data_IF_863891669793
#
_entry.id   IF_863891669793
#
_cell.length_a   1.000
_cell.length_b   1.000
_cell.length_c   1.000
_cell.angle_alpha   90.00
_cell.angle_beta   90.00
_cell.angle_gamma   90.00
#
_symmetry.space_group_name_H-M   'P 1'
#
loop_
_entity.id
_entity.type
_entity.pdbx_description
1 polymer ?
#
# COMPACT_ATOMS: atom_id res chain seq x y z
N UNK A 1 13.19 -11.67 -12.19
CA UNK A 1 12.63 -11.48 -10.82
C UNK A 1 11.89 -9.70 -11.48
N UNK A 2 10.68 -9.63 -12.22
CA UNK A 2 9.89 -8.79 -12.88
C UNK A 2 8.74 -8.27 -12.05
N UNK A 3 8.37 -8.87 -11.15
CA UNK A 3 7.02 -8.68 -10.83
C UNK A 3 6.41 -7.58 -9.92
N UNK A 4 7.32 -7.00 -9.54
CA UNK A 4 6.90 -5.90 -8.19
C UNK A 4 7.37 -4.39 -8.46
N UNK A 5 8.18 -4.66 -9.38
CA UNK A 5 8.46 -3.07 -10.30
C UNK A 5 7.76 -2.24 -10.90
N UNK A 6 6.63 -2.90 -12.59
CA UNK A 6 5.16 -2.36 -12.23
C UNK A 6 4.15 -1.56 -10.79
N UNK A 7 4.45 -2.42 -10.26
CA UNK A 7 3.58 -1.54 -8.73
C UNK A 7 3.93 -1.00 -7.91
N UNK A 8 5.40 -1.23 -7.81
CA UNK A 8 5.89 0.08 -7.53
C UNK A 8 5.81 1.26 -8.02
N UNK A 9 5.84 1.38 -9.34
CA UNK A 9 6.39 2.38 -9.89
C UNK A 9 4.07 2.81 -10.00
N UNK A 10 3.49 1.89 -10.44
CA UNK A 10 2.41 2.87 -10.20
C UNK A 10 1.76 3.38 -8.65
N UNK A 11 2.35 2.39 -7.94
CA UNK A 11 2.06 3.48 -6.69
C UNK A 11 2.72 4.51 -6.28
N UNK A 12 3.89 4.67 -7.07
CA UNK A 12 4.82 6.34 -7.13
C UNK A 12 3.93 7.01 -7.92
N UNK A 13 3.94 6.81 -8.87
CA UNK A 13 3.08 7.47 -9.72
C UNK A 13 1.47 8.29 -9.35
N UNK A 14 0.67 7.61 -8.51
CA UNK A 14 -0.49 7.54 -7.78
C UNK A 14 -0.11 8.22 -6.26
N UNK A 15 1.09 8.48 -6.34
CA UNK A 15 1.38 9.68 -4.39
C UNK A 15 1.09 8.89 -3.95
N UNK A 16 1.07 7.45 -3.79
CA UNK A 16 1.05 6.60 -2.30
C UNK A 16 1.94 6.31 -2.07
N UNK A 17 3.05 7.05 -1.54
CA UNK A 17 4.76 6.64 -1.38
C UNK A 17 4.42 5.79 -0.19
N UNK A 18 4.17 5.72 0.51
CA UNK A 18 3.97 4.49 1.75
C UNK A 18 4.11 3.04 0.79
N UNK A 19 2.86 3.16 0.07
CA UNK A 19 3.05 1.63 -0.45
C UNK A 19 4.26 1.34 -1.36
N UNK A 20 4.74 2.59 -2.15
CA UNK A 20 6.05 2.51 -3.13
C UNK A 20 7.17 1.98 -2.28
N UNK A 21 7.40 2.14 -0.93
CA UNK A 21 7.88 2.31 0.27
C UNK A 21 7.96 0.57 0.60
N UNK A 22 6.78 0.77 0.76
CA UNK A 22 6.51 -1.27 1.25
C UNK A 22 6.13 -2.38 0.20
N UNK A 23 6.60 -2.04 -0.96
CA UNK A 23 6.46 -2.79 -1.99
C UNK A 23 8.26 -3.14 -2.46
N UNK A 24 8.73 -1.91 -2.05
CA UNK A 24 10.29 -1.48 -2.20
C UNK A 24 10.77 -2.54 -1.19
N UNK A 25 10.41 -2.56 0.14
CA UNK A 25 11.00 -3.17 1.58
C UNK A 25 10.91 -5.07 0.81
N UNK A 26 9.62 -5.33 0.08
CA UNK A 26 9.52 -6.70 -0.07
C UNK A 26 10.33 -7.03 -1.28
N UNK A 27 10.47 -6.00 -2.24
CA UNK A 27 11.50 -6.15 -3.32
C UNK A 27 12.90 -6.67 -2.88
N UNK A 28 13.38 -5.76 -1.97
CA UNK A 28 14.61 -6.02 -1.35
C UNK A 28 14.88 -6.73 -0.43
N UNK A 29 13.87 -7.36 0.27
CA UNK A 29 14.14 -8.88 1.00
C UNK A 29 13.93 -10.03 0.47
N UNK A 30 13.03 -10.02 -0.87
CA UNK A 30 13.14 -11.13 -1.76
C UNK A 30 14.57 -11.21 -2.90
N UNK A 31 15.01 -10.12 -2.95
CA UNK A 31 16.02 -9.81 -3.98
C UNK A 31 17.43 -10.00 -3.27
N UNK A 32 17.44 -10.05 -1.93
CA UNK A 32 18.53 -9.95 -1.46
C UNK A 32 19.48 -8.47 -1.29
N UNK A 33 18.73 -7.32 -1.79
CA UNK A 33 19.36 -6.00 -1.72
C UNK A 33 19.14 -5.01 -0.50
N UNK A 34 19.59 -5.29 0.07
CA UNK A 34 19.96 -4.42 1.56
C UNK A 34 19.73 -2.57 1.27
N UNK A 35 20.03 -1.94 0.07
CA UNK A 35 20.60 -0.66 -0.06
C UNK A 35 19.19 0.47 0.77
N UNK A 36 17.84 -0.33 0.07
CA UNK A 36 16.84 0.78 0.41
C UNK A 36 15.92 0.07 1.30
N UNK A 37 16.74 -1.01 2.16
CA UNK A 37 15.53 -1.56 3.19
C UNK A 37 15.76 -0.43 4.64
N UNK A 38 16.83 0.34 4.80
CA UNK A 38 16.86 1.55 6.18
C UNK A 38 16.18 2.39 5.83
N UNK A 39 15.79 2.53 4.05
CA UNK A 39 15.13 4.09 4.26
C UNK A 39 13.21 3.08 4.24
N UNK A 40 13.09 2.17 3.84
CA UNK A 40 11.67 1.90 3.81
C UNK A 40 11.66 1.51 5.53
N UNK A 41 12.27 0.97 5.93
CA UNK A 41 12.57 0.82 7.48
C UNK A 41 11.81 2.31 8.33
N UNK A 42 12.30 3.60 8.12
CA UNK A 42 11.96 4.68 8.01
C UNK A 42 10.19 5.33 7.29
N UNK A 43 10.63 4.71 6.79
CA UNK A 43 8.80 5.19 5.98
C UNK A 43 7.92 4.32 6.88
N UNK A 44 8.16 3.47 7.08
CA UNK A 44 7.20 2.30 7.53
C UNK A 44 7.17 2.84 9.52
N UNK A 45 7.90 2.79 9.85
CA UNK A 45 8.27 3.20 11.50
C UNK A 45 7.95 4.86 11.69
N UNK A 46 7.35 5.67 10.75
CA UNK A 46 7.51 7.55 10.47
C UNK A 46 5.80 7.26 11.03
N UNK A 47 5.78 8.76 11.92
CA UNK A 47 4.30 9.14 12.18
C UNK A 47 3.55 9.21 10.90
N UNK A 48 3.94 9.02 9.70
CA UNK A 48 3.32 9.48 8.50
C UNK A 48 2.17 7.82 8.32
N UNK A 49 3.12 6.79 8.48
CA UNK A 49 2.65 5.34 8.44
C UNK A 49 1.65 5.92 9.73
N UNK A 50 1.43 6.02 10.56
CA UNK A 50 0.38 5.53 12.30
C UNK A 50 -0.76 6.49 11.83
N UNK A 51 -0.52 7.48 11.56
CA UNK A 51 -1.28 8.64 10.47
C UNK A 51 -2.35 7.84 9.20
N UNK A 52 -1.19 7.51 8.77
CA UNK A 52 -2.58 6.86 7.48
C UNK A 52 -2.85 5.48 8.24
N UNK A 53 -2.22 5.05 8.89
CA UNK A 53 -2.85 3.78 9.41
C UNK A 53 -4.20 4.03 10.82
N UNK A 54 -4.30 4.97 11.38
CA UNK A 54 -5.55 5.80 11.95
C UNK A 54 -6.65 6.06 10.98
N UNK A 55 -6.18 7.17 10.01
CA UNK A 55 -7.03 7.15 8.80
C UNK A 55 -7.99 5.52 8.11
N UNK A 56 -6.72 4.82 8.10
CA UNK A 56 -7.80 3.71 8.07
C UNK A 56 -8.90 3.01 9.12
N UNK A 57 -8.29 2.63 10.18
CA UNK A 57 -9.65 2.49 11.80
C UNK A 57 -10.05 3.94 11.68
N UNK A 58 -10.32 5.29 11.39
CA UNK A 58 -11.16 6.50 10.62
C UNK A 58 -12.36 6.00 9.84
N UNK A 59 -11.88 5.02 8.74
CA UNK A 59 -12.53 4.38 7.47
C UNK A 59 -13.45 3.85 8.25
N UNK A 60 -13.01 2.43 8.65
CA UNK A 60 -13.72 1.44 9.49
C UNK A 60 -14.61 1.92 10.86
N UNK A 61 -14.41 2.75 10.98
CA UNK A 61 -15.39 3.14 12.23
C UNK A 61 -16.77 3.72 11.68
N UNK A 62 -16.19 4.71 10.47
CA UNK A 62 -17.49 5.27 9.74
C UNK A 62 -18.19 4.35 9.02
N UNK A 63 -17.97 3.23 8.51
CA UNK A 63 -18.43 1.93 8.07
C UNK A 63 -19.58 1.09 8.91
N UNK A 64 -18.85 1.22 10.35
CA UNK A 64 -19.63 1.16 11.55
C UNK A 64 -20.59 1.33 12.07
N UNK A 65 -20.23 2.90 12.18
CA UNK A 65 -21.65 3.74 12.40
C UNK A 65 -22.77 4.05 11.72
N UNK A 66 -22.41 3.62 10.04
CA UNK A 66 -23.29 3.77 8.96
C UNK A 66 -24.16 2.37 9.19
N UNK A 67 -23.35 0.95 9.06
CA UNK A 67 -23.99 -0.11 9.41
C UNK A 67 -25.05 0.05 10.74
N UNK A 68 -24.88 0.76 11.74
CA UNK A 68 -25.20 0.30 13.12
C UNK A 68 -27.00 1.16 12.76
N UNK A 69 -26.55 2.60 12.34
CA UNK A 69 -27.88 3.42 11.80
C UNK A 69 -28.32 2.88 10.88
N UNK A 70 -28.37 1.59 9.51
CA UNK A 70 -29.10 0.89 9.22
C UNK A 70 -29.71 -0.12 9.95
N UNK A 71 -28.75 -0.80 10.65
CA UNK A 71 -29.36 -1.65 11.25
C UNK A 71 -30.63 -1.33 12.43
N UNK A 72 -30.18 -0.34 13.40
CA UNK A 72 -31.14 0.59 14.09
C UNK A 72 -32.30 0.65 13.41
N UNK A 73 -32.41 1.27 12.35
CA UNK A 73 -33.79 1.41 11.31
C UNK A 73 -34.25 0.30 11.23
N UNK A 74 -33.82 -0.97 10.41
CA UNK A 74 -34.22 -2.03 10.47
C UNK A 74 -34.81 -3.23 11.93
N UNK A 75 -34.69 -2.98 12.98
CA UNK A 75 -34.58 -3.28 14.10
C UNK A 75 -35.89 -2.58 14.69
N UNK A 76 -36.39 -1.45 14.70
CA UNK A 76 -37.59 -0.02 15.62
C UNK A 76 -38.58 -1.04 14.50
N UNK A 77 -38.60 -1.58 13.36
CA UNK A 77 -39.92 -2.02 12.76
C UNK A 77 -40.74 -3.17 13.33
N UNK A 78 -39.54 -4.23 13.99
CA UNK A 78 -40.06 -5.59 14.15
C UNK A 78 -40.17 -5.85 15.75
N UNK A 79 -38.80 -4.93 17.02
CA UNK A 79 -39.41 -5.08 18.33
C UNK A 79 -39.31 -4.42 18.62
N UNK A 80 -40.80 -4.30 19.51
CA UNK A 80 -40.97 -2.84 20.88
C UNK A 80 -40.93 -4.05 22.37
N UNK A 81 -40.40 -5.20 21.78
CA UNK A 81 -40.27 -6.35 22.97
C UNK A 81 -38.83 -7.01 23.12
N UNK A 82 -37.45 -6.56 23.37
CA UNK A 82 -36.86 -7.36 23.98
C UNK A 82 -35.08 -6.28 24.48
N UNK A 83 -36.26 -5.55 25.58
CA UNK A 83 -35.06 -4.83 26.19
C UNK A 83 -33.64 -5.70 26.85
N UNK A 84 -32.57 -5.21 26.61
CA UNK A 84 -31.36 -5.76 27.20
C UNK A 84 -30.85 -7.23 26.80
N UNK A 85 -29.44 -5.92 25.70
CA UNK A 85 -28.29 -6.65 25.63
C UNK A 85 -27.07 -5.70 25.59
N UNK A 86 -26.88 -6.21 27.10
CA UNK A 86 -25.27 -5.50 27.33
C UNK A 86 -24.10 -5.49 26.67
N UNK A 87 -24.56 -5.76 25.58
CA UNK A 87 -23.04 -5.25 24.72
C UNK A 87 -22.80 -4.01 24.60
N UNK A 88 -21.23 -3.82 25.25
CA UNK A 88 -20.62 -2.44 24.48
C UNK A 88 -21.03 -2.26 23.70
N UNK A 89 -21.41 -1.05 23.05
CA UNK A 89 -21.48 -0.55 21.87
C UNK A 89 -20.33 -0.85 20.63
N UNK A 90 -20.01 -1.48 20.12
CA UNK A 90 -18.72 -1.78 19.71
C UNK A 90 -18.14 -0.07 18.79
N UNK A 91 -18.96 0.74 18.42
CA UNK A 91 -18.53 1.86 18.15
C UNK A 91 -18.13 3.02 18.68
N UNK A 92 -18.94 2.82 20.03
CA UNK A 92 -18.51 3.85 21.17
C UNK A 92 -17.08 3.64 21.68
N UNK A 93 -16.51 2.29 22.10
CA UNK A 93 -15.01 1.47 22.45
C UNK A 93 -13.90 1.71 21.05
N UNK A 94 -14.71 1.81 19.83
CA UNK A 94 -13.82 1.96 18.80
C UNK A 94 -13.64 2.95 18.68
N UNK A 95 -14.53 4.18 18.76
CA UNK A 95 -13.88 5.75 18.84
C UNK A 95 -13.41 6.02 20.22
N UNK A 96 -13.64 5.49 21.44
CA UNK A 96 -12.68 5.48 22.14
C UNK A 96 -11.05 5.12 22.44
N UNK A 97 -10.74 4.09 21.34
CA UNK A 97 -9.65 3.57 21.03
C UNK A 97 -9.00 4.52 19.94
N UNK A 98 -9.67 4.88 19.37
CA UNK A 98 -9.20 5.79 18.06
C UNK A 98 -8.55 6.71 18.50
N UNK A 99 -9.57 7.83 19.55
CA UNK A 99 -9.28 9.12 20.37
C UNK A 99 -7.66 9.18 21.20
N UNK A 100 -8.21 7.77 21.46
CA UNK A 100 -6.34 7.44 22.35
C UNK A 100 -5.02 7.46 21.46
N UNK A 101 -5.54 6.22 20.49
CA UNK A 101 -4.19 6.63 19.74
C UNK A 101 -3.61 7.29 19.07
N UNK A 102 -5.02 8.61 18.84
CA UNK A 102 -4.94 9.28 17.56
C UNK A 102 -4.04 10.84 18.77
N UNK A 103 -4.60 10.62 19.84
CA UNK A 103 -4.07 12.35 20.84
C UNK A 103 -2.61 11.55 21.47
N UNK A 104 -1.88 10.00 21.53
CA UNK A 104 -0.66 9.46 21.51
C UNK A 104 0.38 10.11 20.33
N UNK A 105 -0.34 9.60 19.33
CA UNK A 105 0.30 9.97 18.34
C UNK A 105 0.71 11.64 17.58
N UNK A 106 -0.77 12.62 18.06
CA UNK A 106 -0.31 13.73 17.45
C UNK A 106 0.15 14.53 18.37
N UNK A 107 0.41 14.23 19.70
CA UNK A 107 1.38 14.56 20.83
C UNK A 107 2.74 14.16 21.20
N UNK A 108 3.37 12.86 20.20
CA UNK A 108 4.28 12.34 19.85
C UNK A 108 5.57 13.78 19.37
N UNK A 109 6.64 14.17 20.26
CA UNK A 109 7.73 15.17 19.27
C UNK A 109 7.94 14.83 18.37
N UNK A 110 7.64 13.37 18.12
CA UNK A 110 8.12 13.01 16.25
C UNK A 110 7.24 13.51 15.71
N UNK A 111 5.75 14.15 15.97
CA UNK A 111 5.06 14.69 14.82
C UNK A 111 4.98 16.37 14.63
N UNK A 112 5.52 16.27 13.47
CA UNK A 112 5.18 17.94 12.80
C UNK A 112 3.64 18.28 13.30
N UNK A 113 3.11 17.87 13.94
CA UNK A 113 1.50 18.34 13.79
C UNK A 113 1.54 19.70 14.60
N UNK A 114 0.67 21.06 14.12
CA UNK A 114 0.63 21.93 15.04
C UNK A 114 -0.02 21.63 15.95
N UNK A 115 0.51 22.10 17.18
CA UNK A 115 0.24 22.53 18.49
C UNK A 115 -0.95 22.26 19.46
N UNK A 116 -2.02 23.02 18.34
CA UNK A 116 -3.57 22.32 18.58
C UNK A 116 -4.35 21.40 17.84
N UNK A 117 -3.61 21.05 16.91
CA UNK A 117 -4.43 19.95 16.26
C UNK A 117 -4.84 18.68 16.96
N UNK A 118 -4.09 18.01 18.63
CA UNK A 118 -4.53 17.09 18.87
C UNK A 118 -5.93 17.89 19.68
N UNK A 119 -6.20 18.81 19.78
CA UNK A 119 -7.14 19.47 20.73
C UNK A 119 -8.52 19.71 19.61
N UNK A 120 -8.03 20.20 18.66
CA UNK A 120 -9.00 20.67 17.14
C UNK A 120 -9.68 19.06 16.92
N UNK A 121 -8.80 18.37 16.96
CA UNK A 121 -9.09 17.12 16.29
C UNK A 121 -10.17 16.04 17.79
N UNK A 122 -9.82 15.96 18.59
CA UNK A 122 -10.27 15.38 19.97
C UNK A 122 -12.13 15.88 19.97
N UNK A 123 -11.99 17.31 19.57
CA UNK A 123 -12.69 18.25 19.88
C UNK A 123 -14.25 17.86 18.87
N UNK A 124 -12.94 17.56 17.73
CA UNK A 124 -14.42 17.08 16.77
C UNK A 124 -14.95 15.42 16.88
N UNK A 125 -14.15 14.68 17.55
CA UNK A 125 -14.62 13.09 17.56
C UNK A 125 -15.49 12.90 18.95
N UNK A 126 -15.33 13.90 20.22
CA UNK A 126 -16.10 13.83 21.34
C UNK A 126 -17.59 14.48 20.61
N UNK A 127 -17.62 15.54 19.66
CA UNK A 127 -19.12 15.96 19.01
C UNK A 127 -19.42 14.62 18.27
N UNK A 128 -19.03 13.42 17.85
CA UNK A 128 -19.32 12.39 17.06
C UNK A 128 -20.46 11.52 18.05
N UNK A 129 -21.76 12.07 17.28
CA UNK A 129 -23.12 11.23 17.87
C UNK A 129 -23.19 10.09 17.20
N UNK A 130 -23.43 8.67 18.02
CA UNK A 130 -23.33 7.59 17.25
C UNK A 130 -24.79 7.41 16.98
N UNK A 131 -26.11 7.89 17.33
CA UNK A 131 -27.17 8.30 16.78
C UNK A 131 -27.26 8.76 15.98
N UNK A 132 -26.50 9.97 15.44
CA UNK A 132 -26.66 10.69 14.38
C UNK A 132 -25.49 10.41 13.60
N UNK A 133 -25.49 8.88 12.50
CA UNK A 133 -24.19 8.65 12.13
C UNK A 133 -23.93 9.62 10.84
N UNK A 134 -24.51 10.36 9.87
CA UNK A 134 -24.17 11.42 9.03
C UNK A 134 -23.29 12.54 9.66
N UNK A 135 -23.68 12.92 10.84
CA UNK A 135 -23.32 14.20 11.25
C UNK A 135 -22.25 13.89 11.78
N UNK A 136 -21.81 12.04 12.83
CA UNK A 136 -20.71 11.37 13.37
C UNK A 136 -19.91 11.02 12.33
N UNK A 137 -20.27 10.45 10.56
CA UNK A 137 -18.83 10.34 10.19
C UNK A 137 -18.82 11.84 8.97
N UNK A 138 -19.36 12.86 8.92
CA UNK A 138 -18.63 13.77 8.65
C UNK A 138 -17.63 14.79 9.59
N UNK A 139 -17.82 14.61 10.69
CA UNK A 139 -16.61 14.98 11.91
C UNK A 139 -15.62 13.75 11.85
N UNK A 140 -15.93 12.91 11.45
CA UNK A 140 -14.57 11.73 11.14
C UNK A 140 -13.77 12.16 10.49
N UNK A 141 -14.90 12.26 8.50
CA UNK A 141 -13.70 13.16 7.66
C UNK A 141 -13.00 14.39 7.93
N UNK A 142 -13.70 15.31 8.79
CA UNK A 142 -12.57 16.21 8.99
C UNK A 142 -11.77 16.23 9.74
N UNK A 143 -11.39 14.92 10.36
CA UNK A 143 -10.28 14.38 11.37
C UNK A 143 -9.10 14.18 10.34
N UNK A 144 -10.16 12.85 9.60
CA UNK A 144 -9.12 12.38 8.51
C UNK A 144 -8.20 12.98 7.78
N UNK A 145 -8.87 14.46 7.40
CA UNK A 145 -8.15 15.15 6.27
C UNK A 145 -7.52 15.95 7.11
N UNK A 146 -7.35 16.61 8.29
CA UNK A 146 -6.16 17.01 9.05
C UNK A 146 -5.51 16.03 9.36
N UNK A 147 -5.61 15.11 9.47
CA UNK A 147 -4.05 13.96 10.11
C UNK A 147 -3.87 13.32 8.45
N UNK A 148 -3.94 13.38 7.45
CA UNK A 148 -3.64 13.26 6.11
C UNK A 148 -2.53 14.37 5.53
N UNK A 149 -2.86 15.40 5.68
CA UNK A 149 -2.28 16.67 5.64
C UNK A 149 -0.81 16.49 6.60
N UNK A 150 -0.73 16.18 7.61
CA UNK A 150 0.02 16.00 8.49
C UNK A 150 0.83 14.83 8.16
N UNK A 151 0.11 13.30 7.64
CA UNK A 151 0.81 12.35 7.10
C UNK A 151 1.63 12.90 5.59
N UNK A 152 1.19 13.62 4.86
CA UNK A 152 1.28 14.08 3.76
C UNK A 152 2.92 14.41 3.92
N UNK A 153 2.87 15.83 4.24
CA UNK A 153 4.19 16.59 4.59
C UNK A 153 5.39 15.81 5.16
N UNK A 154 5.19 15.24 6.41
CA UNK A 154 5.89 13.98 6.86
C UNK A 154 6.58 12.98 5.82
N UNK A 155 5.38 12.10 5.06
CA UNK A 155 5.58 11.31 4.02
C UNK A 155 6.51 12.32 2.99
N UNK A 156 6.57 13.36 2.28
CA UNK A 156 7.33 13.98 1.17
C UNK A 156 8.64 14.17 2.08
N UNK A 157 9.01 14.94 3.50
CA UNK A 157 10.48 15.26 4.18
C UNK A 157 11.31 13.77 4.08
N UNK A 158 10.41 12.97 4.63
CA UNK A 158 11.38 11.45 4.93
C UNK A 158 11.41 11.27 3.33
N UNK A 159 10.89 11.13 2.32
CA UNK A 159 10.96 10.90 0.53
C UNK A 159 12.38 11.14 0.56
N UNK A 160 12.72 12.68 0.73
CA UNK A 160 13.60 13.63 0.20
C UNK A 160 14.58 13.44 1.20
N UNK A 161 14.78 12.79 2.21
CA UNK A 161 15.99 12.32 2.90
C UNK A 161 16.19 10.43 2.35
N UNK A 162 16.19 10.08 1.40
CA UNK A 162 15.97 8.30 1.33
C UNK A 162 16.52 8.98 -0.46
N UNK A 163 17.82 9.10 -0.73
CA UNK A 163 18.17 9.23 -2.04
C UNK A 163 17.99 7.55 -2.66
N UNK A 164 18.85 6.70 -2.01
CA UNK A 164 18.26 5.41 -2.57
C UNK A 164 17.15 4.90 -2.82
N UNK A 165 16.22 5.35 -2.51
CA UNK A 165 15.15 5.17 -2.65
C UNK A 165 14.58 5.76 -4.12
N UNK A 166 15.15 7.17 -4.09
CA UNK A 166 14.81 8.24 -5.35
C UNK A 166 15.96 7.54 -6.81
N UNK A 167 16.99 6.78 -6.05
CA UNK A 167 17.68 6.30 -7.51
C UNK A 167 16.67 4.68 -7.66
N UNK A 168 16.13 3.81 -6.83
CA UNK A 168 15.59 3.15 -7.24
C UNK A 168 14.73 3.16 -8.24
N UNK A 169 13.92 4.50 -7.78
CA UNK A 169 12.80 4.84 -8.58
C UNK A 169 12.82 5.43 -9.99
N UNK A 170 14.17 5.98 -9.94
CA UNK A 170 14.86 6.55 -11.42
C UNK A 170 15.77 5.40 -12.41
N UNK A 171 15.37 3.99 -11.61
CA UNK A 171 16.02 3.30 -12.41
C UNK A 171 14.74 2.59 -13.13
N UNK A 172 13.44 2.33 -12.25
CA UNK A 172 12.18 1.67 -12.49
C UNK A 172 11.77 2.54 -14.36
N UNK A 173 11.95 3.50 -13.46
CA UNK A 173 11.52 5.14 -14.74
C UNK A 173 12.15 4.55 -16.16
N UNK A 174 13.37 4.59 -15.97
CA UNK A 174 14.21 4.30 -17.23
C UNK A 174 13.85 2.76 -17.43
N UNK A 175 13.98 1.63 -16.96
CA UNK A 175 12.77 0.37 -17.15
C UNK A 175 11.68 0.65 -18.06
N UNK A 176 10.86 1.51 -17.62
CA UNK A 176 9.34 1.76 -18.14
C UNK A 176 9.83 2.39 -19.87
N UNK A 177 10.65 2.47 -20.00
CA UNK A 177 10.74 3.52 -21.34
C UNK A 177 11.22 2.74 -22.50
N UNK A 178 12.05 1.66 -21.89
CA UNK A 178 13.09 0.75 -23.22
C UNK A 178 12.45 -0.94 -23.09
N UNK A 179 11.02 -0.90 -22.79
CA UNK A 179 10.01 -1.97 -23.26
C UNK A 179 9.49 -1.88 -24.57
N UNK A 180 9.91 -2.32 -25.41
CA UNK A 180 9.45 -2.27 -27.05
C UNK A 180 8.39 -2.36 -26.95
N UNK A 181 7.21 -1.25 -27.32
CA UNK A 181 6.11 -1.49 -27.80
C UNK A 181 6.18 -2.85 -28.91
N UNK A 182 5.37 -4.05 -28.91
CA UNK A 182 5.44 -4.82 -30.16
C UNK A 182 4.21 -4.07 -31.08
N UNK A 183 4.89 -3.93 -32.13
CA UNK A 183 4.45 -3.09 -33.44
C UNK A 183 3.59 -4.49 -33.93
N UNK A 184 2.74 -4.94 -33.55
CA UNK A 184 1.82 -5.87 -34.20
C UNK A 184 1.43 -5.41 -35.40
N UNK A 185 2.08 -5.17 -36.11
CA UNK A 185 1.27 -4.56 -37.94
C UNK A 185 0.87 -5.90 -38.05
N UNK A 186 -0.33 -5.77 -38.53
CA UNK A 186 -0.81 -6.91 -38.98
C UNK A 186 -0.51 -7.78 -40.35
N UNK A 187 -0.12 -9.00 -40.31
CA UNK A 187 0.11 -9.52 -41.56
C UNK A 187 -0.42 -9.92 -42.27
N UNK A 188 -0.17 -9.26 -43.49
CA UNK A 188 -0.57 -8.88 -45.30
C UNK A 188 -1.55 -10.50 -45.24
N UNK A 189 -2.89 -10.86 -45.31
CA UNK A 189 -3.42 -12.22 -46.14
C UNK A 189 -2.78 -12.57 -47.15
N UNK A 190 -1.69 -13.53 -47.38
CA UNK A 190 -1.70 -13.84 -48.63
C UNK A 190 -2.62 -15.73 -48.88
N UNK A 191 -3.41 -14.97 -49.58
CA UNK A 191 -4.20 -15.76 -50.60
C UNK A 191 -3.31 -16.42 -51.33
N UNK A 192 -2.72 -17.93 -51.86
CA UNK A 192 -3.02 -18.20 -52.90
C UNK A 192 -2.15 -19.56 -52.69
N UNK A 193 -3.84 -20.65 -53.07
CA UNK A 193 -3.25 -22.16 -53.22
C UNK A 193 -2.27 -22.06 -54.44
N UNK A 194 -1.21 -23.76 -54.20
CA UNK A 194 -0.56 -24.52 -55.03
C UNK A 194 -0.24 -25.55 -54.61
N UNK A 195 -0.69 -26.59 -55.56
CA UNK A 195 0.29 -28.37 -54.75
C UNK A 195 1.29 -28.69 -55.57
N UNK A 196 1.90 -29.22 -55.04
CA UNK A 196 3.14 -29.64 -55.29
C UNK A 196 4.40 -30.97 -54.44
N UNK A 197 4.25 -32.34 -54.91
CA UNK A 197 4.37 -33.71 -53.73
C UNK A 197 6.07 -33.49 -54.07
N UNK A 198 6.16 -34.23 -52.71
CA UNK A 198 7.59 -35.26 -52.70
C UNK A 198 8.70 -35.06 -51.37
N UNK A 199 8.15 -36.06 -50.82
CA UNK A 199 9.01 -37.34 -49.99
C UNK A 199 10.52 -36.65 -49.53
N UNK A 200 11.44 -37.48 -49.12
CA UNK A 200 12.35 -37.56 -47.83
C UNK A 200 13.67 -37.66 -47.38
N UNK A 201 14.33 -37.35 -46.81
CA UNK A 201 16.07 -37.75 -46.04
C UNK A 201 17.01 -36.88 -46.26
N UNK A 202 17.47 -36.17 -45.13
CA UNK A 202 18.53 -37.71 -44.69
C UNK A 202 19.19 -37.20 -43.16
N UNK A 203 19.88 -37.58 -42.53
CA UNK A 203 20.62 -37.39 -41.40
C UNK A 203 21.59 -36.46 -41.41
N UNK A 204 22.05 -35.47 -40.41
CA UNK A 204 23.31 -36.22 -39.73
C UNK A 204 23.80 -35.57 -38.35
N UNK A 205 24.17 -36.29 -37.26
CA UNK A 205 24.56 -35.77 -35.98
C UNK A 205 25.59 -34.70 -36.48
N UNK A 206 25.79 -33.83 -35.18
CA UNK A 206 27.73 -33.77 -34.57
C UNK A 206 27.42 -33.60 -33.04
N UNK A 207 28.26 -34.23 -32.51
CA UNK A 207 29.02 -34.02 -31.12
C UNK A 207 29.58 -33.38 -30.74
N UNK A 208 29.70 -32.93 -29.49
CA UNK A 208 30.80 -32.53 -28.93
C UNK A 208 31.15 -31.37 -28.49
N UNK A 209 31.17 -30.61 -27.72
CA UNK A 209 31.99 -29.59 -26.81
C UNK A 209 31.68 -29.56 -24.88
N UNK A 210 32.37 -30.53 -24.40
CA UNK A 210 32.97 -31.05 -22.98
C UNK A 210 33.21 -28.78 -22.08
N UNK A 211 33.08 -29.14 -21.18
CA UNK A 211 33.63 -27.60 -20.78
C UNK A 211 33.48 -28.05 -18.83
N UNK A 212 34.25 -28.90 -18.36
CA UNK A 212 34.50 -29.01 -16.74
C UNK A 212 34.23 -27.65 -15.49
N UNK A 213 33.67 -28.71 -15.05
CA UNK A 213 33.31 -28.05 -13.25
C UNK A 213 34.27 -28.34 -12.32
N UNK A 214 35.12 -27.44 -12.12
CA UNK A 214 35.97 -27.34 -10.52
C UNK A 214 35.62 -25.79 -10.15
N UNK A 215 35.72 -26.08 -9.11
CA UNK A 215 35.81 -25.17 -8.07
C UNK A 215 35.64 -25.53 -6.24
N UNK A 216 36.31 -26.50 -5.14
CA UNK A 216 36.00 -27.12 -4.10
C UNK A 216 36.80 -25.72 -3.50
N UNK A 217 35.74 -25.32 -2.37
CA UNK A 217 36.14 -25.26 -0.63
C UNK A 217 37.45 -24.55 -0.72
N UNK A 218 37.36 -23.10 -0.09
CA UNK A 218 38.40 -23.12 1.16
C UNK A 218 37.65 -21.84 2.09
N UNK A 219 37.45 -23.31 3.21
CA UNK A 219 37.37 -22.14 4.83
C UNK A 219 38.30 -22.08 5.21
N UNK A 220 39.09 -21.09 6.21
CA UNK A 220 38.95 -20.88 7.16
C UNK A 220 39.55 -19.43 7.47
N UNK A 221 39.09 -18.97 8.82
CA UNK A 221 39.40 -17.60 9.94
C UNK A 221 39.13 -17.31 10.30
N UNK A 222 38.72 -17.49 12.31
CA UNK A 222 38.29 -17.13 13.24
C UNK A 222 38.79 -16.16 13.23
#
# INVERSE_FOLDING_TARGET
>A
MAGLDPQIHMSFVKEDLLMTYRLAAVKGLIAQRLDTIPACWRMMHSVAAQLQHLNRLNKTIQELLSLEARNGIKSRKVSADMLNSSQPNLSEEALLRYQTLLQVTLKSQSCPAPRNLSEIALTRIRMVNVRNSVSGCNLLKEVAVMCQAVSDVVMWELHALCPEMEQLLRSLDKQAWTLPVPVTSPAPLRSGIAHGSATPETWASNESATGAITNKEALEGW
#
